data_IF_950799094848
#
_entry.id   IF_950799094848
#
_cell.length_a   1.000
_cell.length_b   1.000
_cell.length_c   1.000
_cell.angle_alpha   90.00
_cell.angle_beta   90.00
_cell.angle_gamma   90.00
#
_symmetry.space_group_name_H-M   'P 1'
#
loop_
_entity.id
_entity.type
_entity.pdbx_description
1 polymer ?
#
# COMPACT_ATOMS: atom_id res chain seq x y z
N UNK A 1 -27.46 47.98 -2.35
CA UNK A 1 -26.96 47.11 -1.55
C UNK A 1 -26.52 46.04 -2.14
N UNK A 2 -25.65 45.65 -2.61
CA UNK A 2 -24.56 44.14 -3.33
C UNK A 2 -24.81 43.30 -2.02
N UNK A 3 -25.31 42.64 -1.97
CA UNK A 3 -24.96 41.21 -1.17
C UNK A 3 -24.00 40.62 -1.68
N UNK A 4 -22.41 40.53 -1.06
CA UNK A 4 -21.61 39.53 -2.14
C UNK A 4 -21.75 38.04 -0.98
N UNK A 5 -22.65 37.21 -1.58
CA UNK A 5 -22.40 35.47 -1.52
C UNK A 5 -20.90 35.65 -0.96
N UNK A 6 -19.70 35.25 0.08
CA UNK A 6 -18.66 34.19 0.54
C UNK A 6 -18.92 33.23 0.29
N UNK A 7 -18.82 32.77 -1.04
CA UNK A 7 -18.88 31.37 -1.41
C UNK A 7 -17.61 30.74 -0.25
N UNK A 8 -18.04 29.98 0.58
CA UNK A 8 -16.90 29.13 1.63
C UNK A 8 -16.71 28.29 0.77
N UNK A 9 -15.82 27.80 0.10
CA UNK A 9 -15.03 27.12 -1.02
C UNK A 9 -14.35 25.40 -0.02
N UNK A 10 -15.26 24.96 0.61
CA UNK A 10 -14.92 23.21 0.95
C UNK A 10 -14.27 22.76 0.35
N UNK A 11 -12.59 23.13 0.87
CA UNK A 11 -11.10 22.46 0.12
C UNK A 11 -11.54 20.86 0.75
N UNK A 12 -12.00 19.79 0.22
CA UNK A 12 -12.03 18.35 0.14
C UNK A 12 -10.12 17.96 0.42
N UNK A 13 -10.54 17.77 2.00
CA UNK A 13 -8.80 17.16 2.39
C UNK A 13 -8.17 16.69 1.17
N UNK A 14 -6.90 17.03 0.40
CA UNK A 14 -5.94 15.91 -0.40
C UNK A 14 -5.92 14.43 0.15
N UNK A 15 -6.59 13.54 -0.62
CA UNK A 15 -7.06 12.34 -0.35
C UNK A 15 -6.27 11.46 0.97
N UNK A 16 -6.90 10.93 1.86
CA UNK A 16 -6.81 9.59 2.45
C UNK A 16 -6.84 8.90 1.51
N UNK A 17 -5.72 7.81 1.88
CA UNK A 17 -5.59 6.41 0.95
C UNK A 17 -6.70 5.90 1.23
N UNK A 18 -7.34 4.93 0.32
CA UNK A 18 -8.64 4.47 0.20
C UNK A 18 -7.85 2.59 0.24
N UNK A 19 -8.44 2.40 1.84
CA UNK A 19 -8.04 0.58 2.27
C UNK A 19 -8.50 0.03 1.05
N UNK A 20 -9.91 0.13 1.20
CA UNK A 20 -10.72 -1.09 -0.12
C UNK A 20 -10.06 -0.53 -1.40
N UNK A 21 -9.78 0.49 -1.81
CA UNK A 21 -9.39 0.58 -2.81
C UNK A 21 -7.98 -0.40 -3.49
N UNK A 22 -6.97 0.03 -2.21
CA UNK A 22 -5.95 -0.71 -2.13
C UNK A 22 -5.95 -2.31 -1.99
N UNK A 23 -7.07 -2.83 -1.39
CA UNK A 23 -7.10 -4.08 -1.58
C UNK A 23 -7.59 -4.95 -2.33
N UNK A 24 -8.43 -3.91 -3.36
CA UNK A 24 -9.18 -4.64 -4.50
C UNK A 24 -7.63 -4.85 -5.67
N UNK A 25 -6.60 -3.55 -5.74
CA UNK A 25 -5.54 -3.69 -6.26
C UNK A 25 -4.73 -4.45 -5.85
N UNK A 26 -4.17 -4.66 -4.79
CA UNK A 26 -3.30 -5.61 -4.41
C UNK A 26 -4.09 -7.09 -4.41
N UNK A 27 -5.18 -7.57 -4.30
CA UNK A 27 -5.19 -8.69 -4.72
C UNK A 27 -5.17 -9.17 -5.99
N UNK A 28 -5.52 -8.36 -6.95
CA UNK A 28 -4.80 -8.40 -8.50
C UNK A 28 -3.66 -8.43 -8.76
N UNK A 29 -2.81 -7.68 -8.11
CA UNK A 29 -1.63 -7.37 -8.90
C UNK A 29 -0.54 -8.07 -7.79
N UNK A 30 -0.73 -7.94 -6.51
CA UNK A 30 0.32 -8.19 -5.58
C UNK A 30 0.49 -9.83 -4.94
N UNK A 31 -1.20 -10.06 -4.86
CA UNK A 31 -1.48 -11.62 -3.50
C UNK A 31 -0.85 -13.01 -4.10
N UNK A 32 -0.37 -13.20 -5.36
CA UNK A 32 -0.13 -14.13 -6.59
C UNK A 32 1.29 -14.71 -5.51
N UNK A 33 2.06 -13.46 -5.04
CA UNK A 33 3.58 -13.74 -5.10
C UNK A 33 3.34 -13.38 -2.91
N UNK A 34 2.82 -12.55 -2.68
CA UNK A 34 3.20 -11.89 -1.36
C UNK A 34 1.42 -12.64 -0.56
N UNK A 35 0.75 -13.21 -1.03
CA UNK A 35 -0.62 -13.57 -0.49
C UNK A 35 -1.93 -13.00 -0.42
N UNK A 36 -2.47 -13.52 -0.02
CA UNK A 36 -4.19 -12.63 0.06
C UNK A 36 -4.12 -11.65 0.94
N UNK A 37 -3.45 -12.26 1.86
CA UNK A 37 -3.12 -10.76 3.07
C UNK A 37 -1.88 -10.50 3.55
N UNK A 38 -0.92 -10.50 2.32
CA UNK A 38 0.16 -9.99 2.36
C UNK A 38 1.55 -10.80 3.40
N UNK A 39 0.71 -11.96 3.42
CA UNK A 39 1.48 -13.17 4.47
C UNK A 39 2.25 -14.23 3.13
N UNK A 40 3.54 -14.03 2.78
CA UNK A 40 4.13 -14.75 1.62
C UNK A 40 4.03 -16.42 1.74
N UNK A 41 3.56 -17.03 -0.01
CA UNK A 41 3.79 -18.70 0.18
C UNK A 41 4.50 -18.97 -0.69
N UNK A 42 5.31 -18.04 -0.97
CA UNK A 42 6.48 -18.44 -1.92
C UNK A 42 7.88 -17.60 -1.54
N UNK A 43 8.87 -18.41 -1.56
CA UNK A 43 10.48 -17.80 -0.45
C UNK A 43 10.78 -16.72 -0.95
N UNK A 44 10.42 -16.45 -2.23
CA UNK A 44 11.50 -14.78 -2.75
C UNK A 44 10.94 -14.06 -2.67
N UNK A 45 9.54 -13.75 -2.19
CA UNK A 45 8.34 -12.81 -1.42
C UNK A 45 8.61 -12.34 -0.44
N UNK A 46 8.23 -11.19 -0.19
CA UNK A 46 8.63 -11.02 1.81
C UNK A 46 6.92 -10.56 2.23
N UNK A 47 6.71 -10.98 3.55
CA UNK A 47 5.39 -10.61 4.11
C UNK A 47 5.05 -8.83 3.96
N UNK A 48 3.93 -8.59 3.46
CA UNK A 48 3.75 -7.46 3.27
C UNK A 48 2.65 -6.44 4.52
N UNK A 49 2.44 -7.55 4.97
CA UNK A 49 1.24 -7.40 6.33
C UNK A 49 2.07 -6.73 7.60
N UNK A 50 1.08 -5.87 8.17
CA UNK A 50 1.71 -5.30 9.28
C UNK A 50 2.94 -4.44 8.83
N UNK A 51 3.44 -4.39 7.33
CA UNK A 51 4.06 -2.99 7.42
C UNK A 51 3.86 -1.78 7.69
N UNK A 52 4.32 -0.88 8.05
CA UNK A 52 4.49 0.42 7.94
C UNK A 52 3.71 1.23 6.64
N UNK A 53 2.91 2.27 6.21
CA UNK A 53 2.63 2.17 5.09
C UNK A 53 3.67 3.32 4.67
N UNK A 54 3.84 3.94 5.29
CA UNK A 54 5.28 5.00 4.69
C UNK A 54 6.20 4.12 4.12
N UNK A 55 6.95 3.05 4.69
CA UNK A 55 8.13 2.35 4.40
C UNK A 55 7.61 1.64 2.68
N UNK A 56 5.64 0.84 2.96
CA UNK A 56 5.53 0.35 1.57
C UNK A 56 5.62 0.94 0.44
N UNK A 57 4.99 2.47 0.92
CA UNK A 57 4.88 3.52 -0.04
C UNK A 57 6.48 3.75 -1.13
N UNK A 58 7.49 4.26 0.16
CA UNK A 58 8.94 5.05 -0.22
C UNK A 58 9.37 3.46 -1.25
N UNK A 59 9.25 2.06 -0.90
CA UNK A 59 9.78 0.67 -1.77
C UNK A 59 9.01 0.70 -2.61
N UNK A 60 7.68 0.83 -2.96
CA UNK A 60 6.84 1.00 -4.14
C UNK A 60 7.46 2.28 -5.40
N UNK A 61 7.70 2.96 -5.13
CA UNK A 61 8.22 4.50 -5.28
C UNK A 61 9.46 3.93 -6.16
N UNK A 62 10.72 3.37 -5.20
CA UNK A 62 11.83 3.49 -5.37
C UNK A 62 11.91 1.85 -6.77
N UNK A 63 11.32 1.07 -6.41
CA UNK A 63 11.00 0.34 -7.79
C UNK A 63 10.83 0.64 -8.79
N UNK A 64 9.66 1.59 -8.84
CA UNK A 64 9.09 2.19 -9.84
C UNK A 64 10.12 3.25 -10.43
N UNK A 65 10.78 3.86 -10.01
CA UNK A 65 11.69 4.92 -10.55
C UNK A 65 12.98 4.34 -10.83
N UNK A 66 13.38 2.92 -10.58
CA UNK A 66 14.33 2.32 -10.65
C UNK A 66 15.56 2.75 -9.31
N UNK A 67 15.46 3.35 -8.17
CA UNK A 67 16.26 3.74 -7.63
C UNK A 67 16.92 2.07 -7.05
N UNK A 68 15.43 1.43 -6.50
CA UNK A 68 15.45 -0.02 -6.11
C UNK A 68 15.40 -0.92 -7.17
N UNK A 69 16.03 -1.95 -7.39
CA UNK A 69 16.02 -2.86 -8.82
C UNK A 69 15.57 -4.16 -8.22
N UNK A 70 14.44 -4.73 -8.80
CA UNK A 70 14.62 -6.35 -8.76
C UNK A 70 14.02 -6.64 -10.35
N UNK A 71 14.17 -7.96 -10.66
CA UNK A 71 13.58 -8.33 -11.86
C UNK A 71 12.55 -8.12 -12.26
N UNK A 72 11.22 -8.87 -10.60
CA UNK A 72 9.83 -8.66 -10.88
C UNK A 72 9.25 -6.91 -10.15
N UNK A 73 9.60 -7.00 -9.07
CA UNK A 73 8.85 -5.13 -8.59
C UNK A 73 9.27 -4.73 -9.37
N UNK A 74 10.21 -4.22 -10.09
CA UNK A 74 10.73 -3.18 -11.09
C UNK A 74 9.46 -3.84 -12.09
N UNK A 75 9.51 -4.12 -12.99
CA UNK A 75 8.16 -4.46 -13.52
C UNK A 75 7.04 -4.20 -13.05
N UNK A 76 6.59 -5.00 -12.30
CA UNK A 76 4.98 -4.59 -11.63
C UNK A 76 5.04 -3.41 -10.74
N UNK A 77 5.94 -2.68 -10.47
CA UNK A 77 5.82 -1.40 -9.72
C UNK A 77 5.47 0.02 -10.97
N UNK A 78 5.95 -0.53 -12.13
CA UNK A 78 6.49 0.46 -13.10
C UNK A 78 4.92 1.36 -13.44
N UNK A 79 3.84 0.43 -13.59
CA UNK A 79 2.95 1.07 -14.07
C UNK A 79 1.56 1.60 -12.68
N UNK A 80 2.08 1.67 -11.60
CA UNK A 80 1.31 1.98 -10.70
C UNK A 80 1.24 3.66 -10.11
N UNK A 81 0.18 4.28 -10.04
CA UNK A 81 0.48 5.20 -9.71
C UNK A 81 0.66 6.03 -8.44
N UNK A 82 0.63 7.07 -7.72
CA UNK A 82 0.90 7.38 -6.53
C UNK A 82 -0.38 6.90 -5.81
N UNK A 83 -1.79 7.64 -6.31
CA UNK A 83 -3.05 7.07 -5.16
C UNK A 83 -2.78 5.14 -5.13
N UNK A 84 -2.54 4.69 -6.40
CA UNK A 84 -2.61 2.91 -5.82
C UNK A 84 -1.19 2.58 -5.22
N UNK A 85 -0.42 3.26 -5.13
CA UNK A 85 0.43 3.07 -3.82
C UNK A 85 0.32 2.96 -2.58
N UNK A 86 -0.07 4.52 -2.77
CA UNK A 86 -0.57 4.72 -1.16
C UNK A 86 -1.89 3.77 -0.57
N UNK A 87 -2.84 3.65 -1.72
CA UNK A 87 -4.12 2.98 -1.07
C UNK A 87 -3.51 1.73 -0.60
N UNK A 88 -3.05 0.67 -1.87
CA UNK A 88 -2.50 -0.75 -1.37
C UNK A 88 -0.95 -0.39 -0.08
N UNK A 89 -0.56 0.40 0.14
CA UNK A 89 0.57 0.52 1.03
C UNK A 89 -0.43 0.64 2.60
N UNK A 90 -1.89 1.71 2.47
CA UNK A 90 -2.82 1.51 3.53
C UNK A 90 -3.80 0.47 4.12
N UNK A 91 -3.53 -0.47 2.92
CA UNK A 91 -3.99 -1.64 2.66
C UNK A 91 -3.02 -2.72 3.50
N UNK A 92 -1.91 -2.81 3.40
CA UNK A 92 -0.82 -4.04 4.05
C UNK A 92 -0.95 -3.58 5.13
N UNK A 93 -0.55 -1.92 5.59
CA UNK A 93 -0.67 -1.61 7.27
C UNK A 93 -1.44 -1.69 8.09
N UNK A 94 -2.69 -1.90 7.37
CA UNK A 94 -3.85 -2.50 8.06
C UNK A 94 -4.18 -3.50 8.83
N UNK A 95 -3.77 -4.38 8.04
CA UNK A 95 -3.28 -5.49 8.27
C UNK A 95 -2.33 -5.76 9.86
N UNK A 96 -3.30 -6.61 10.77
CA UNK A 96 -2.48 -6.76 11.66
C UNK A 96 -1.80 -8.26 11.57
N UNK A 97 -0.67 -8.29 12.66
CA UNK A 97 -0.04 -9.79 12.85
C UNK A 97 0.11 -9.90 14.27
N UNK A 98 0.07 -11.28 14.50
CA UNK A 98 0.65 -11.57 16.07
C UNK A 98 1.81 -12.19 15.84
N UNK A 99 3.08 -11.93 16.90
CA UNK A 99 3.98 -12.25 16.67
C UNK A 99 4.47 -13.03 17.75
N UNK A 100 5.06 -13.47 17.95
CA UNK A 100 5.50 -14.71 18.92
C UNK A 100 6.96 -15.23 19.06
N UNK A 101 7.66 -15.78 19.83
CA UNK A 101 8.71 -16.10 20.09
C UNK A 101 8.81 -17.49 19.78
N UNK A 102 9.63 -18.12 19.26
CA UNK A 102 9.69 -19.69 18.94
C UNK A 102 9.38 -20.28 20.60
N UNK A 103 8.52 -21.47 20.41
CA UNK A 103 8.72 -22.39 21.49
C UNK A 103 7.66 -21.64 23.07
N UNK A 104 6.87 -20.30 22.55
CA UNK A 104 6.13 -20.10 23.37
C UNK A 104 4.84 -20.64 23.45
N UNK A 105 4.39 -20.91 24.80
CA UNK A 105 2.89 -21.87 24.69
C UNK A 105 1.73 -21.16 23.79
N UNK A 106 0.74 -21.89 23.13
CA UNK A 106 -0.32 -20.98 22.69
C UNK A 106 -1.59 -20.71 23.65
#
# INVERSE_FOLDING_TARGET
MCAVALGMGMSLPAGAADIGAGKLKATAVCAVCHGALGVSMVPNAPNLAAQPAIYLTEQLKNYRSGKRSHEVMSVIAKPLTDSEIDDMSAWYASLQMDVREPGAAK
#
